data_IF_265061168043
#
_entry.id   IF_265061168043
#
_cell.length_a   1.000
_cell.length_b   1.000
_cell.length_c   1.000
_cell.angle_alpha   90.00
_cell.angle_beta   90.00
_cell.angle_gamma   90.00
#
_symmetry.space_group_name_H-M   'P 1'
#
loop_
_entity.id
_entity.type
_entity.pdbx_description
1 polymer ?
#
# COMPACT_ATOMS: atom_id res chain seq x y z
N UNK A 1 4.34 -4.88 -36.06
CA UNK A 1 5.24 -4.32 -35.46
C UNK A 1 5.60 -4.38 -33.80
N UNK A 2 6.93 -5.14 -33.03
CA UNK A 2 6.61 -4.91 -31.79
C UNK A 2 7.43 -3.59 -31.47
N UNK A 3 6.53 -2.74 -30.66
CA UNK A 3 7.31 -1.41 -30.65
C UNK A 3 8.28 -1.79 -29.73
N UNK A 4 9.40 -1.30 -29.55
CA UNK A 4 10.74 -1.37 -29.48
C UNK A 4 10.96 -0.39 -27.66
N UNK A 5 11.25 -1.81 -26.92
CA UNK A 5 11.42 -0.95 -25.63
C UNK A 5 12.08 -0.41 -24.85
N UNK A 6 11.47 1.18 -24.18
CA UNK A 6 12.31 2.22 -23.40
C UNK A 6 13.99 1.60 -22.94
N UNK A 7 14.94 2.24 -22.98
CA UNK A 7 15.76 1.38 -21.61
C UNK A 7 15.37 1.70 -20.42
N UNK A 8 14.34 2.16 -19.88
CA UNK A 8 14.05 1.96 -18.48
C UNK A 8 13.08 1.06 -18.39
N UNK A 9 11.98 0.39 -19.37
CA UNK A 9 11.58 -0.79 -19.76
C UNK A 9 12.03 -1.56 -19.51
N UNK A 10 13.49 -1.93 -20.54
CA UNK A 10 14.12 -3.21 -20.76
C UNK A 10 14.75 -3.49 -19.15
N UNK A 11 15.61 -2.12 -18.36
CA UNK A 11 15.90 -2.40 -17.06
C UNK A 11 15.18 -2.78 -16.38
N UNK A 12 13.65 -2.30 -16.51
CA UNK A 12 12.93 -2.41 -15.18
C UNK A 12 12.21 -4.45 -15.67
N UNK A 13 12.18 -5.25 -16.74
CA UNK A 13 11.84 -6.17 -16.89
C UNK A 13 13.34 -6.94 -16.90
N UNK A 14 14.39 -6.47 -16.96
CA UNK A 14 15.70 -7.40 -16.97
C UNK A 14 15.69 -7.68 -15.17
N UNK A 15 15.31 -6.51 -14.18
CA UNK A 15 15.42 -6.48 -13.12
C UNK A 15 14.31 -7.19 -11.97
N UNK A 16 13.19 -7.73 -13.18
CA UNK A 16 12.20 -8.45 -12.85
C UNK A 16 12.14 -9.51 -13.15
N UNK A 17 13.51 -9.99 -13.91
CA UNK A 17 13.34 -11.43 -14.49
C UNK A 17 12.37 -12.09 -15.35
N UNK A 18 11.81 -10.65 -16.15
CA UNK A 18 10.83 -10.75 -17.64
C UNK A 18 11.70 -11.12 -18.46
N UNK A 19 11.03 -11.86 -19.44
CA UNK A 19 11.77 -11.69 -20.96
C UNK A 19 10.42 -12.38 -21.49
N UNK A 20 10.93 -12.37 -23.28
CA UNK A 20 10.07 -12.98 -24.05
C UNK A 20 8.35 -12.52 -23.83
N UNK A 21 7.16 -13.13 -23.68
CA UNK A 21 6.20 -12.78 -24.08
C UNK A 21 5.71 -12.01 -22.77
N UNK A 22 6.50 -12.90 -21.53
CA UNK A 22 5.97 -11.79 -20.09
C UNK A 22 6.36 -10.58 -20.05
N UNK A 23 7.88 -10.33 -21.05
CA UNK A 23 8.04 -9.09 -20.55
C UNK A 23 7.31 -8.00 -21.76
N UNK A 24 6.78 -8.73 -22.66
CA UNK A 24 6.04 -7.62 -23.72
C UNK A 24 4.72 -7.50 -22.90
N UNK A 25 3.97 -8.42 -22.68
CA UNK A 25 2.71 -8.58 -21.39
C UNK A 25 2.91 -7.19 -20.51
N UNK A 26 3.53 -7.21 -20.17
CA UNK A 26 3.99 -6.08 -18.94
C UNK A 26 4.32 -5.08 -19.84
N UNK A 27 5.12 -4.46 -20.71
CA UNK A 27 5.22 -3.48 -20.94
C UNK A 27 3.98 -3.04 -21.46
N UNK A 28 3.30 -3.91 -22.34
CA UNK A 28 1.91 -3.83 -22.91
C UNK A 28 0.44 -3.04 -21.61
N UNK A 29 0.92 -3.48 -20.76
CA UNK A 29 0.25 -3.19 -19.45
C UNK A 29 0.21 -2.19 -18.73
N UNK A 30 1.67 -1.55 -19.03
CA UNK A 30 2.28 -0.08 -18.11
C UNK A 30 1.77 0.43 -19.49
N UNK A 31 1.91 0.46 -20.42
CA UNK A 31 1.39 1.73 -21.45
C UNK A 31 0.30 1.62 -22.04
N UNK A 32 -0.42 0.73 -21.53
CA UNK A 32 -2.45 0.60 -21.84
C UNK A 32 -2.98 2.04 -20.92
N UNK A 33 -2.05 2.21 -19.65
CA UNK A 33 -2.94 3.20 -18.77
C UNK A 33 -4.52 2.47 -18.15
N UNK A 34 -4.87 1.36 -18.48
CA UNK A 34 -6.31 0.58 -18.12
C UNK A 34 -6.43 -0.19 -16.58
N UNK A 35 -5.17 -0.43 -16.10
CA UNK A 35 -5.11 -1.37 -15.02
C UNK A 35 -5.59 -0.56 -14.01
N UNK A 36 -6.30 0.77 -13.85
CA UNK A 36 -6.62 1.16 -12.66
C UNK A 36 -7.97 0.57 -12.58
N UNK A 37 -8.24 0.17 -10.64
CA UNK A 37 -9.10 -0.02 -10.64
C UNK A 37 -9.54 0.37 -9.06
N UNK A 38 -10.81 0.83 -8.86
CA UNK A 38 -11.19 1.54 -7.90
C UNK A 38 -11.78 0.57 -6.92
N UNK A 39 -11.43 0.71 -5.75
CA UNK A 39 -12.03 0.20 -4.23
C UNK A 39 -13.01 1.14 -3.60
N UNK A 40 -14.13 0.57 -2.56
CA UNK A 40 -14.92 1.43 -1.58
C UNK A 40 -14.66 1.01 -0.64
N UNK A 41 -13.78 1.39 0.60
CA UNK A 41 -14.03 1.24 2.55
C UNK A 41 -15.20 1.60 2.88
N UNK A 42 -15.89 1.02 3.74
CA UNK A 42 -16.59 1.48 4.26
C UNK A 42 -16.11 2.13 5.96
N UNK A 43 -16.24 3.79 5.96
CA UNK A 43 -16.32 3.90 7.29
C UNK A 43 -17.06 4.08 8.15
N UNK A 44 -16.26 4.24 9.53
CA UNK A 44 -17.36 4.06 11.07
C UNK A 44 -18.65 4.83 11.09
N UNK A 45 -18.73 5.62 9.67
CA UNK A 45 -19.87 6.42 10.01
C UNK A 45 -21.58 5.82 9.07
N UNK A 46 -20.60 4.59 7.96
CA UNK A 46 -21.71 3.54 8.24
C UNK A 46 -21.81 2.24 8.58
N UNK A 47 -23.63 2.16 8.70
CA UNK A 47 -24.55 1.34 9.69
C UNK A 47 -23.80 0.16 9.49
N UNK A 48 -24.22 -0.46 9.70
CA UNK A 48 -23.91 -2.01 10.17
C UNK A 48 -24.52 -3.04 8.42
N UNK A 49 -25.54 -2.92 8.45
CA UNK A 49 -26.23 -3.06 7.03
C UNK A 49 -26.23 -2.31 6.06
N UNK A 50 -24.98 -1.51 5.96
CA UNK A 50 -24.90 -0.48 4.98
C UNK A 50 -24.71 -1.35 3.92
N UNK A 51 -25.83 -1.05 2.55
CA UNK A 51 -25.17 -1.70 1.09
C UNK A 51 -24.40 -0.12 0.50
N UNK A 52 -23.85 -0.37 -0.89
CA UNK A 52 -23.25 0.73 -1.34
C UNK A 52 -24.46 0.79 -2.52
N UNK A 53 -24.81 2.39 -2.80
CA UNK A 53 -25.86 2.65 -3.56
C UNK A 53 -25.64 2.67 -5.22
N UNK A 54 -24.36 1.72 -6.03
CA UNK A 54 -24.08 1.28 -6.82
C UNK A 54 -23.41 -0.01 -7.00
N UNK A 55 -23.96 -0.89 -8.37
CA UNK A 55 -23.22 -2.16 -8.47
C UNK A 55 -22.01 -2.11 -7.89
N UNK A 56 -21.85 -3.70 -7.37
CA UNK A 56 -20.45 -4.38 -7.53
C UNK A 56 -19.94 -5.58 -7.35
N UNK A 57 -19.06 -6.18 -7.66
CA UNK A 57 -18.16 -7.07 -8.13
C UNK A 57 -18.53 -8.11 -7.24
N UNK A 58 -18.79 -9.66 -7.22
CA UNK A 58 -18.71 -10.34 -5.88
C UNK A 58 -17.94 -10.14 -5.59
N UNK A 59 -17.70 -10.15 -4.27
CA UNK A 59 -16.59 -10.51 -2.83
C UNK A 59 -15.45 -11.60 -3.03
N UNK A 60 -16.26 -12.49 -3.51
CA UNK A 60 -15.33 -14.07 -3.56
C UNK A 60 -15.11 -14.41 -4.73
N UNK A 61 -14.95 -13.82 -5.73
CA UNK A 61 -13.65 -13.43 -6.31
C UNK A 61 -12.39 -12.62 -5.72
N UNK A 62 -12.31 -12.06 -4.46
CA UNK A 62 -11.06 -11.87 -4.26
C UNK A 62 -10.94 -12.41 -2.76
N UNK A 63 -9.80 -13.32 -2.91
CA UNK A 63 -10.62 -13.91 -1.47
C UNK A 63 -9.20 -13.21 -0.27
N UNK A 64 -8.55 -12.12 -1.01
CA UNK A 64 -7.89 -11.57 -0.21
C UNK A 64 -8.67 -10.00 0.46
N UNK A 65 -9.88 -10.10 -0.32
CA UNK A 65 -10.23 -8.44 0.26
C UNK A 65 -10.28 -8.34 1.40
N UNK A 66 -9.86 -6.84 1.85
CA UNK A 66 -10.34 -6.69 3.46
C UNK A 66 -11.73 -6.86 3.71
N UNK A 67 -12.19 -6.54 4.82
CA UNK A 67 -13.75 -6.71 5.26
C UNK A 67 -14.05 -5.19 4.95
N UNK A 68 -15.81 -5.00 4.94
CA UNK A 68 -16.18 -3.71 4.63
C UNK A 68 -15.59 -3.07 3.30
N UNK A 69 -14.70 -4.10 2.52
CA UNK A 69 -14.36 -2.96 1.27
C UNK A 69 -15.56 -3.94 -0.02
N UNK A 70 -15.73 -2.99 -0.99
CA UNK A 70 -16.38 -3.39 -2.08
C UNK A 70 -15.83 -3.02 -3.76
N UNK A 71 -16.18 -3.76 -4.33
CA UNK A 71 -14.89 -3.12 -5.47
C UNK A 71 -16.14 -2.94 -6.60
N UNK A 72 -16.41 -1.63 -6.93
CA UNK A 72 -17.63 -1.19 -7.58
C UNK A 72 -17.29 -1.56 -9.14
N UNK A 73 -18.81 -1.86 -9.42
CA UNK A 73 -18.23 -2.47 -11.11
C UNK A 73 -18.32 -1.52 -12.03
N UNK A 74 -17.59 -1.98 -13.17
CA UNK A 74 -17.00 -0.91 -14.22
C UNK A 74 -17.94 -0.41 -14.52
N UNK A 75 -17.43 1.38 -14.65
CA UNK A 75 -18.18 2.15 -15.33
C UNK A 75 -18.86 2.97 -13.74
N UNK A 76 -18.93 2.54 -12.40
CA UNK A 76 -19.24 3.29 -11.73
C UNK A 76 -18.58 4.58 -11.27
N UNK A 77 -19.71 5.33 -10.76
CA UNK A 77 -19.55 6.92 -10.87
C UNK A 77 -19.29 7.20 -8.94
N UNK A 78 -18.60 6.15 -8.46
CA UNK A 78 -18.65 6.57 -7.03
C UNK A 78 -18.48 7.34 -5.97
N UNK A 79 -17.53 8.48 -6.69
CA UNK A 79 -17.39 9.72 -5.73
C UNK A 79 -18.53 11.16 -6.25
N UNK A 80 -19.49 10.74 -7.17
CA UNK A 80 -20.72 10.87 -7.30
C UNK A 80 -21.75 11.58 -6.59
N UNK A 81 -22.08 10.47 -5.96
CA UNK A 81 -22.65 9.68 -4.87
C UNK A 81 -22.68 10.51 -3.65
N UNK A 82 -24.06 10.92 -3.13
CA UNK A 82 -24.30 11.62 -1.76
C UNK A 82 -23.66 11.06 -0.38
N UNK A 83 -23.71 9.94 -0.92
CA UNK A 83 -23.16 9.35 0.40
C UNK A 83 -21.33 9.08 0.55
N UNK A 84 -20.95 9.48 -0.71
CA UNK A 84 -19.59 9.88 -0.68
C UNK A 84 -19.19 11.15 0.25
N UNK A 85 -19.85 12.14 -0.12
CA UNK A 85 -20.23 13.28 0.16
C UNK A 85 -20.49 13.14 2.09
N UNK A 86 -20.90 12.25 2.00
CA UNK A 86 -21.47 12.39 3.50
C UNK A 86 -20.22 11.13 4.33
N UNK A 87 -19.39 11.04 3.88
CA UNK A 87 -18.27 10.24 4.20
C UNK A 87 -18.48 8.87 5.02
N UNK A 88 -19.79 7.89 3.81
CA UNK A 88 -20.31 6.88 4.33
C UNK A 88 -18.82 5.80 4.01
N UNK A 89 -18.50 6.04 2.90
CA UNK A 89 -17.32 5.61 2.29
C UNK A 89 -16.28 6.01 1.98
N UNK A 90 -14.91 5.58 1.72
CA UNK A 90 -13.73 6.22 1.30
C UNK A 90 -13.45 5.83 -0.47
N UNK A 91 -13.19 6.08 -1.10
CA UNK A 91 -12.58 5.21 -2.47
C UNK A 91 -10.99 5.06 -2.77
N UNK A 92 -10.55 4.49 -3.31
CA UNK A 92 -9.15 4.01 -3.13
C UNK A 92 -9.02 2.99 -4.13
N UNK A 93 -7.86 2.97 -4.70
CA UNK A 93 -7.10 2.02 -5.21
C UNK A 93 -7.70 0.82 -5.15
N UNK A 94 -7.46 -0.49 -5.81
CA UNK A 94 -7.62 -1.69 -5.62
C UNK A 94 -6.70 -2.04 -5.25
N UNK A 95 -5.39 -2.29 -5.90
CA UNK A 95 -4.13 -2.38 -5.29
C UNK A 95 -3.69 -2.23 -3.82
N UNK A 96 -4.18 -0.86 -3.51
CA UNK A 96 -3.87 -0.81 -1.66
C UNK A 96 -4.95 -1.40 -1.12
N UNK A 97 -6.17 -2.14 -1.35
CA UNK A 97 -7.01 -2.99 -0.73
C UNK A 97 -5.57 -4.66 -0.62
N UNK A 98 -5.57 -4.75 -1.90
CA UNK A 98 -4.51 -6.09 -2.04
C UNK A 98 -2.99 -5.85 -1.21
N UNK A 99 -2.70 -4.63 -0.90
CA UNK A 99 -1.60 -4.60 -0.23
C UNK A 99 -1.91 -4.62 0.92
N UNK A 100 -2.96 -4.05 1.51
CA UNK A 100 -3.39 -4.21 3.14
C UNK A 100 -4.23 -5.40 4.14
N UNK A 101 -4.37 -6.46 2.86
CA UNK A 101 -4.59 -7.78 3.36
C UNK A 101 -3.56 -8.68 4.05
N UNK A 102 -2.70 -8.35 4.42
CA UNK A 102 -1.65 -8.49 4.84
C UNK A 102 -2.05 -8.49 6.27
N UNK A 103 -2.99 -7.36 6.60
CA UNK A 103 -3.37 -7.24 7.96
C UNK A 103 -4.07 -8.48 8.40
N UNK A 104 -4.93 -9.05 7.83
CA UNK A 104 -5.07 -10.70 7.76
C UNK A 104 -4.30 -11.08 9.10
N UNK A 105 -2.98 -11.18 9.32
CA UNK A 105 -2.25 -11.88 9.90
C UNK A 105 -1.28 -11.09 11.06
N UNK A 106 -2.17 -10.03 11.30
CA UNK A 106 -1.62 -9.32 12.34
C UNK A 106 -3.18 -9.46 13.63
N UNK A 107 -2.58 -9.79 14.55
CA UNK A 107 -3.63 -9.75 15.74
C UNK A 107 -3.96 -8.65 16.17
N UNK A 108 -5.62 -8.57 16.63
CA UNK A 108 -5.79 -7.15 16.78
C UNK A 108 -4.97 -6.21 17.96
N UNK A 109 -4.34 -5.03 17.08
CA UNK A 109 -2.86 -4.09 17.92
C UNK A 109 -4.30 -3.26 18.83
N UNK A 110 -3.39 -2.91 19.96
CA UNK A 110 -4.21 -1.98 20.83
C UNK A 110 -4.06 -0.60 20.23
N UNK A 111 -2.49 -0.19 19.62
CA UNK A 111 -2.00 1.07 18.93
C UNK A 111 -1.36 0.81 17.80
N UNK A 112 -1.90 1.73 17.09
CA UNK A 112 -1.03 1.96 15.64
C UNK A 112 -0.35 3.36 15.08
N UNK A 113 0.74 2.79 14.17
CA UNK A 113 1.20 4.31 13.42
C UNK A 113 0.78 4.20 12.05
N UNK A 114 0.26 4.80 10.87
CA UNK A 114 0.61 4.83 9.76
C UNK A 114 1.43 5.93 9.27
N UNK A 115 2.93 5.56 8.97
CA UNK A 115 3.82 6.89 8.90
C UNK A 115 3.98 7.54 8.03
N UNK A 116 3.64 7.14 6.64
CA UNK A 116 3.06 8.32 5.87
C UNK A 116 1.74 8.14 5.10
N UNK A 117 1.10 8.42 5.83
CA UNK A 117 -0.76 8.21 6.04
C UNK A 117 -1.03 8.72 4.68
N UNK A 118 -0.95 10.22 4.11
CA UNK A 118 -1.62 10.86 3.22
C UNK A 118 -1.50 10.14 1.66
N UNK A 119 -2.99 10.01 1.19
CA UNK A 119 -4.14 11.45 1.50
C UNK A 119 -5.43 10.27 2.68
N UNK A 120 -4.42 9.25 3.24
CA UNK A 120 -5.97 8.56 3.87
C UNK A 120 -6.24 6.86 3.71
N UNK A 121 -5.82 6.64 2.34
CA UNK A 121 -7.02 5.30 2.01
C UNK A 121 -6.39 4.11 2.60
N UNK A 122 -4.96 3.73 3.20
CA UNK A 122 -4.78 2.59 3.93
C UNK A 122 -5.00 3.02 5.50
N UNK A 123 -4.80 4.41 6.00
CA UNK A 123 -5.56 4.45 7.51
C UNK A 123 -6.82 4.33 7.71
N UNK A 124 -7.82 4.35 6.27
CA UNK A 124 -9.07 3.82 6.73
C UNK A 124 -9.09 2.82 6.49
N UNK A 125 -8.28 1.75 5.90
CA UNK A 125 -8.65 0.06 5.41
C UNK A 125 -8.29 -0.17 7.12
N UNK A 126 -7.10 0.20 7.68
CA UNK A 126 -6.70 -0.10 8.74
C UNK A 126 -7.68 0.66 10.14
N UNK A 127 -8.22 1.36 9.92
CA UNK A 127 -9.52 1.81 10.79
C UNK A 127 -10.70 0.97 10.60
N UNK A 128 -11.34 0.24 9.26
CA UNK A 128 -12.23 -0.35 8.92
C UNK A 128 -11.95 -1.89 9.52
N UNK A 129 -11.10 -2.63 9.61
CA UNK A 129 -10.66 -3.74 10.43
C UNK A 129 -10.35 -3.40 12.09
N UNK A 130 -9.73 -2.24 12.27
CA UNK A 130 -9.19 -2.55 14.14
C UNK A 130 -9.95 -1.50 14.88
N UNK A 131 -10.97 -0.69 14.71
CA UNK A 131 -11.34 0.10 15.79
C UNK A 131 -12.10 -0.19 16.24
N UNK A 132 -12.34 0.01 17.39
CA UNK A 132 -11.56 1.42 18.05
C UNK A 132 -10.04 0.62 18.69
N UNK A 133 -9.20 1.76 18.15
CA UNK A 133 -7.88 1.56 18.81
C UNK A 133 -7.13 2.82 18.40
N UNK A 134 -6.23 3.10 19.54
CA UNK A 134 -5.42 4.20 19.50
C UNK A 134 -4.56 4.19 18.27
N UNK A 135 -4.90 5.25 17.14
CA UNK A 135 -4.47 5.26 15.75
C UNK A 135 -3.60 6.84 15.29
N UNK A 136 -2.64 6.71 15.39
CA UNK A 136 -1.47 7.93 14.78
C UNK A 136 -1.61 7.96 13.21
N UNK A 137 -2.08 8.95 12.80
CA UNK A 137 -1.80 8.89 11.41
C UNK A 137 -0.55 10.00 11.19
N UNK A 138 0.11 9.59 10.12
CA UNK A 138 1.10 10.69 9.96
C UNK A 138 1.72 11.57 8.85
N UNK A 139 1.89 12.71 8.44
CA UNK A 139 2.16 12.91 7.24
C UNK A 139 3.11 14.18 6.99
N UNK A 140 4.89 14.01 6.54
CA UNK A 140 5.48 15.49 6.97
C UNK A 140 4.76 16.36 6.15
N UNK A 141 4.15 16.13 4.70
CA UNK A 141 4.18 16.92 4.36
C UNK A 141 2.73 17.91 4.30
N UNK A 142 3.15 19.49 5.07
CA UNK A 142 2.07 20.13 5.42
C UNK A 142 0.51 20.22 4.67
N UNK A 143 0.80 20.22 3.18
CA UNK A 143 -0.46 20.96 2.43
C UNK A 143 -1.01 18.63 2.25
N UNK A 144 -0.51 17.66 1.97
CA UNK A 144 -0.90 16.19 2.01
C UNK A 144 -1.60 16.09 3.25
N UNK A 145 -1.24 16.70 4.71
CA UNK A 145 -1.47 16.64 5.49
C UNK A 145 -2.68 17.04 5.68
N UNK A 146 -2.90 18.16 5.39
CA UNK A 146 -4.66 18.97 5.52
C UNK A 146 -5.30 17.82 4.69
N UNK A 147 -4.95 17.42 3.48
CA UNK A 147 -5.77 16.39 2.66
C UNK A 147 -6.07 14.80 4.21
N UNK A 148 -5.23 15.11 4.36
CA UNK A 148 -5.20 13.70 5.31
C UNK A 148 -6.98 13.98 6.79
N UNK A 149 -6.12 15.12 7.03
CA UNK A 149 -7.57 15.91 8.19
C UNK A 149 -8.65 15.34 7.51
N UNK A 150 -8.94 16.17 6.66
CA UNK A 150 -10.14 16.68 5.53
C UNK A 150 -10.85 15.41 5.27
N UNK A 151 -10.09 14.22 5.07
CA UNK A 151 -10.36 12.44 4.33
C UNK A 151 -10.77 12.10 6.20
N UNK A 152 -10.35 11.89 7.15
CA UNK A 152 -9.83 11.64 8.82
C UNK A 152 -11.40 12.00 9.06
N UNK A 153 -11.80 13.05 8.91
CA UNK A 153 -12.68 14.74 9.81
C UNK A 153 -14.16 13.27 8.95
N UNK A 154 -14.23 13.92 7.23
CA UNK A 154 -15.42 13.15 6.59
C UNK A 154 -15.73 12.08 7.12
N UNK A 155 -14.59 10.82 7.04
CA UNK A 155 -15.01 9.58 7.19
C UNK A 155 -15.29 9.62 8.62
N UNK A 156 -15.48 10.13 9.66
CA UNK A 156 -15.02 9.77 11.42
C UNK A 156 -14.58 9.13 11.84
N UNK A 157 -13.71 9.48 11.65
CA UNK A 157 -12.26 7.96 12.33
C UNK A 157 -11.96 8.56 13.58
N UNK A 158 -12.49 7.88 14.68
CA UNK A 158 -12.89 9.28 16.17
C UNK A 158 -11.27 8.25 17.32
N UNK A 159 -10.91 9.50 17.61
CA UNK A 159 -9.53 8.72 18.18
C UNK A 159 -7.71 9.15 17.52
N UNK A 160 -8.43 9.21 16.12
CA UNK A 160 -7.11 9.08 15.07
C UNK A 160 -6.44 10.62 15.54
N UNK A 161 -5.30 10.72 16.09
CA UNK A 161 -4.06 11.90 15.90
C UNK A 161 -3.48 11.97 14.92
N UNK A 162 -3.43 13.24 13.95
CA UNK A 162 -3.03 13.23 13.38
C UNK A 162 -2.06 14.08 13.08
N UNK A 163 -0.29 13.74 12.68
CA UNK A 163 1.25 14.06 13.28
C UNK A 163 1.55 14.74 11.84
N UNK A 164 3.10 15.14 12.29
CA UNK A 164 3.58 15.55 10.69
C UNK A 164 5.02 15.80 11.32
N UNK A 165 5.69 14.40 11.88
CA UNK A 165 6.83 14.19 12.48
C UNK A 165 7.57 13.50 11.20
N UNK A 166 8.89 14.22 10.71
CA UNK A 166 9.76 12.94 10.20
C UNK A 166 9.78 12.18 10.45
N UNK A 167 10.51 11.09 9.63
CA UNK A 167 10.64 9.74 10.33
C UNK A 167 11.67 9.56 11.42
N UNK A 168 13.09 10.28 11.19
CA UNK A 168 14.00 10.62 12.61
C UNK A 168 13.59 11.00 13.67
N UNK A 169 12.64 12.21 13.60
CA UNK A 169 11.87 12.00 15.24
C UNK A 169 10.93 11.13 15.42
N UNK A 170 10.51 10.54 14.62
CA UNK A 170 9.75 9.26 15.32
C UNK A 170 10.59 8.21 16.10
N UNK A 171 12.17 8.14 14.76
CA UNK A 171 12.88 6.77 15.59
C UNK A 171 14.01 7.31 16.83
N UNK A 172 13.31 8.85 17.51
CA UNK A 172 13.75 9.74 18.80
C UNK A 172 13.08 9.37 19.51
N UNK A 173 11.78 9.18 19.43
CA UNK A 173 10.82 9.81 20.21
C UNK A 173 10.58 8.79 21.57
N UNK A 174 10.79 7.45 21.31
CA UNK A 174 10.54 6.40 22.25
C UNK A 174 9.35 5.72 22.40
N UNK A 175 8.31 6.66 21.70
CA UNK A 175 6.95 5.74 21.57
C UNK A 175 7.07 4.49 20.80
N UNK A 176 6.53 3.78 20.68
CA UNK A 176 5.93 2.14 20.39
C UNK A 176 5.03 1.84 20.26
N UNK A 177 4.59 1.10 19.22
CA UNK A 177 2.92 0.64 18.58
C UNK A 177 2.85 -0.77 18.17
N UNK A 178 2.28 -1.34 18.65
CA UNK A 178 1.80 -3.36 18.06
C UNK A 178 1.73 -3.52 16.52
N UNK A 179 1.65 -1.94 15.76
CA UNK A 179 1.41 -2.48 14.31
C UNK A 179 1.63 -0.85 13.71
N UNK A 180 2.66 -0.87 12.13
CA UNK A 180 3.07 0.21 12.06
C UNK A 180 2.72 0.18 10.88
N UNK A 181 2.44 0.88 9.98
CA UNK A 181 2.18 0.65 8.56
C UNK A 181 3.18 1.86 7.75
N UNK A 182 4.09 1.32 6.68
CA UNK A 182 5.02 2.40 6.38
C UNK A 182 4.79 1.86 4.41
N UNK A 183 3.24 2.85 4.17
CA UNK A 183 3.16 3.04 2.50
C UNK A 183 4.09 4.31 2.37
N UNK A 184 5.30 3.65 1.95
CA UNK A 184 6.40 4.29 1.18
C UNK A 184 6.43 4.82 -0.03
N UNK A 185 6.97 6.32 0.14
CA UNK A 185 7.24 7.33 -1.32
C UNK A 185 7.86 6.47 -2.14
N UNK A 186 7.45 5.64 -3.18
CA UNK A 186 8.23 5.42 -3.91
C UNK A 186 8.31 6.04 -5.75
N UNK A 187 8.99 5.55 -6.29
CA UNK A 187 9.06 5.77 -7.79
C UNK A 187 7.48 6.25 -8.45
N UNK A 188 7.06 5.29 -7.78
CA UNK A 188 5.02 5.22 -8.50
C UNK A 188 5.07 5.05 -10.11
N UNK A 189 5.88 3.89 -10.21
CA UNK A 189 5.81 3.26 -11.59
C UNK A 189 4.22 2.56 -12.23
N UNK A 190 3.47 2.14 -10.96
CA UNK A 190 2.14 1.68 -11.09
C UNK A 190 1.37 2.64 -11.59
N UNK A 191 1.54 4.41 -11.43
CA UNK A 191 0.92 5.09 -12.31
C UNK A 191 0.76 5.39 -13.34
N UNK A 192 1.66 5.09 -13.96
CA UNK A 192 1.55 4.42 -15.60
C UNK A 192 0.47 3.03 -16.20
N UNK A 193 0.51 2.10 -15.27
CA UNK A 193 -0.16 1.55 -15.76
C UNK A 193 -1.99 2.12 -15.63
N UNK A 194 -2.01 3.14 -14.73
CA UNK A 194 -3.24 4.05 -14.61
C UNK A 194 -3.28 4.92 -15.40
N UNK A 195 -2.51 5.12 -16.47
CA UNK A 195 -2.86 6.15 -17.47
C UNK A 195 -2.44 7.21 -16.72
N UNK A 196 -1.32 7.40 -15.83
CA UNK A 196 -1.24 8.82 -15.06
C UNK A 196 0.15 9.29 -15.86
N UNK A 197 0.45 10.41 -16.00
CA UNK A 197 1.75 10.67 -16.25
C UNK A 197 3.11 10.67 -15.04
N UNK A 198 3.74 9.64 -14.61
CA UNK A 198 5.04 9.66 -13.89
C UNK A 198 6.52 10.16 -14.38
N UNK A 199 7.24 11.20 -15.34
CA UNK A 199 8.40 11.39 -15.57
C UNK A 199 9.50 10.67 -14.76
N UNK A 200 9.91 9.86 -15.63
CA UNK A 200 11.57 9.50 -14.66
C UNK A 200 11.10 8.44 -13.45
N UNK A 201 9.72 7.79 -13.55
CA UNK A 201 9.79 6.61 -12.76
C UNK A 201 10.63 5.23 -12.84
N UNK A 202 10.80 5.14 -14.21
CA UNK A 202 11.86 4.03 -14.74
C UNK A 202 13.52 4.42 -14.64
N UNK A 203 13.67 5.65 -14.18
CA UNK A 203 14.64 6.29 -13.89
C UNK A 203 15.54 5.78 -13.09
N UNK A 204 16.33 5.39 -13.05
CA UNK A 204 17.71 4.86 -12.09
C UNK A 204 17.97 6.24 -11.02
N UNK A 205 18.30 7.21 -11.41
CA UNK A 205 18.43 8.32 -9.96
C UNK A 205 17.14 8.34 -9.36
N UNK A 206 15.69 8.40 -9.64
CA UNK A 206 14.37 8.03 -9.36
C UNK A 206 14.20 7.56 -8.30
N UNK A 207 14.87 5.78 -8.92
CA UNK A 207 14.74 5.04 -8.19
C UNK A 207 15.41 4.64 -7.02
N UNK A 208 16.96 5.13 -7.36
CA UNK A 208 18.04 4.75 -6.12
C UNK A 208 18.11 6.03 -5.02
N UNK A 209 17.63 7.14 -5.19
CA UNK A 209 16.93 8.34 -4.69
C UNK A 209 15.59 7.53 -3.49
N UNK A 210 14.73 7.35 -3.91
CA UNK A 210 13.70 6.63 -3.47
C UNK A 210 14.40 5.11 -2.20
N UNK A 211 14.77 4.25 -3.59
CA UNK A 211 15.22 3.31 -2.32
C UNK A 211 16.20 3.78 -1.18
N UNK A 212 17.32 4.51 -1.04
CA UNK A 212 17.77 5.11 -0.01
C UNK A 212 17.10 5.91 0.86
N UNK A 213 16.05 6.90 0.73
CA UNK A 213 14.69 7.12 1.51
C UNK A 213 14.23 6.24 1.70
N UNK A 214 13.22 5.65 1.52
CA UNK A 214 12.70 4.15 2.00
C UNK A 214 13.42 3.24 2.73
N UNK A 215 14.88 3.02 2.74
CA UNK A 215 15.93 2.74 3.59
C UNK A 215 15.75 3.59 5.11
N UNK A 216 16.19 4.71 5.11
CA UNK A 216 16.18 5.71 6.07
C UNK A 216 14.66 5.62 6.62
N UNK A 217 13.76 5.54 6.26
CA UNK A 217 12.23 5.43 6.94
C UNK A 217 11.70 4.20 7.47
N UNK A 218 12.73 3.21 6.94
CA UNK A 218 12.35 1.80 7.70
C UNK A 218 13.35 1.76 8.49
N UNK A 219 14.54 2.52 8.59
CA UNK A 219 15.45 2.58 10.23
C UNK A 219 14.70 3.17 11.49
N UNK A 220 14.10 3.68 11.13
CA UNK A 220 13.24 4.86 11.75
C UNK A 220 11.95 4.26 12.14
N UNK A 221 11.12 3.28 11.38
CA UNK A 221 9.87 3.16 11.67
C UNK A 221 10.42 1.48 12.51
N UNK A 222 11.07 1.00 12.30
CA UNK A 222 11.39 -0.57 12.73
C UNK A 222 11.81 0.05 14.64
N UNK A 223 12.41 0.96 15.15
CA UNK A 223 12.35 1.23 15.95
C UNK A 223 11.09 1.54 17.19
N UNK A 224 10.17 2.09 16.44
CA UNK A 224 8.69 2.48 16.66
C UNK A 224 7.92 0.99 16.86
N UNK A 225 8.22 0.00 16.65
CA UNK A 225 7.08 -0.91 16.46
C UNK A 225 7.56 -1.81 18.34
N UNK A 226 6.86 -2.21 19.20
CA UNK A 226 6.58 -2.85 20.40
C UNK A 226 7.62 -3.80 19.80
N UNK A 227 8.33 -5.04 20.88
CA UNK A 227 8.12 -6.29 20.97
C UNK A 227 6.80 -7.28 20.73
N UNK A 228 7.04 -7.95 19.67
CA UNK A 228 6.36 -8.98 19.17
C UNK A 228 5.07 -8.17 18.27
N UNK A 229 5.65 -6.75 17.53
CA UNK A 229 4.65 -6.30 16.96
C UNK A 229 4.73 -6.51 15.13
N UNK A 230 4.00 -5.52 14.86
CA UNK A 230 4.11 -5.79 13.77
C UNK A 230 4.62 -4.48 12.61
N UNK A 231 5.30 -4.77 11.10
CA UNK A 231 5.19 -3.56 10.41
C UNK A 231 4.71 -3.93 9.05
N UNK A 232 3.76 -3.36 8.36
CA UNK A 232 3.69 -3.45 7.14
C UNK A 232 4.58 -2.56 6.27
N UNK A 233 5.46 -3.02 5.32
CA UNK A 233 6.12 -2.12 4.26
C UNK A 233 5.07 -2.67 3.02
N UNK A 234 4.86 -1.47 2.02
CA UNK A 234 4.24 -1.42 0.71
C UNK A 234 4.65 -0.19 0.09
N UNK A 235 4.79 -0.15 -1.19
CA UNK A 235 4.97 0.67 -2.10
C UNK A 235 3.98 0.65 -3.48
N UNK A 236 3.37 1.95 -4.28
CA UNK A 236 2.92 1.36 -5.68
C UNK A 236 4.09 0.94 -6.90
N UNK A 237 5.33 0.44 -6.67
CA UNK A 237 6.07 0.95 -7.95
C UNK A 237 6.59 -0.93 -7.86
N UNK A 238 6.75 -1.69 -9.07
CA UNK A 238 7.50 -2.48 -8.93
C UNK A 238 9.23 -3.18 -9.02
N UNK A 239 10.00 -1.69 -9.12
CA UNK A 239 11.33 -2.16 -9.27
C UNK A 239 11.82 -2.26 -7.81
N UNK A 240 12.37 -3.81 -7.62
CA UNK A 240 13.49 -4.35 -6.55
C UNK A 240 14.28 -3.93 -5.74
N UNK A 241 14.67 -2.04 -6.43
CA UNK A 241 15.52 -1.86 -5.12
C UNK A 241 14.77 -0.95 -4.66
N UNK A 242 13.47 -0.89 -4.52
CA UNK A 242 12.43 0.02 -3.55
C UNK A 242 11.79 -0.97 -3.03
N UNK A 243 11.61 -2.33 -3.07
CA UNK A 243 10.77 -3.63 -2.56
C UNK A 243 12.01 -4.41 -2.11
N UNK A 244 12.23 -5.77 -2.38
CA UNK A 244 12.67 -6.51 -1.91
C UNK A 244 13.60 -5.97 -1.16
N UNK A 245 14.90 -5.37 -2.24
CA UNK A 245 16.21 -4.58 -1.35
C UNK A 245 15.87 -3.94 -0.39
N UNK A 246 14.93 -3.07 0.13
CA UNK A 246 14.84 -1.95 1.09
C UNK A 246 14.48 -3.41 2.53
N UNK A 247 13.65 -4.19 1.82
CA UNK A 247 13.29 -5.26 3.45
C UNK A 247 14.26 -5.82 3.48
N UNK A 248 15.01 -6.47 3.06
CA UNK A 248 16.19 -7.48 2.44
C UNK A 248 17.85 -6.47 3.51
N UNK A 249 17.37 -5.43 3.16
CA UNK A 249 18.70 -5.12 3.90
C UNK A 249 18.01 -4.59 5.38
N UNK A 250 17.34 -4.61 6.17
CA UNK A 250 16.58 -4.58 7.76
C UNK A 250 16.70 -6.05 7.95
N UNK A 251 15.96 -6.90 7.30
CA UNK A 251 16.18 -8.58 8.15
C UNK A 251 17.73 -8.64 8.31
N UNK A 252 18.50 -8.35 7.27
CA UNK A 252 20.08 -8.57 7.18
C UNK A 252 20.63 -8.40 8.95
N UNK A 253 20.03 -7.04 8.85
CA UNK A 253 20.89 -6.02 9.76
C UNK A 253 20.17 -6.15 11.50
N UNK A 254 18.78 -6.96 11.15
CA UNK A 254 18.10 -6.81 12.43
C UNK A 254 17.62 -8.42 12.91
N UNK A 255 18.54 -9.01 13.31
CA UNK A 255 18.04 -10.78 13.21
C UNK A 255 16.45 -10.39 14.33
N UNK A 256 16.60 -9.48 15.20
CA UNK A 256 15.41 -9.51 15.63
C UNK A 256 13.57 -9.73 15.06
N UNK A 257 13.99 -9.39 13.62
CA UNK A 257 13.04 -9.03 12.18
C UNK A 257 12.59 -10.65 11.93
N UNK A 258 11.54 -10.85 11.16
CA UNK A 258 11.68 -11.82 10.44
C UNK A 258 10.28 -10.98 9.57
N UNK A 259 10.10 -11.85 8.45
CA UNK A 259 9.23 -11.27 7.28
C UNK A 259 7.71 -12.98 7.77
N UNK A 260 6.80 -12.00 7.34
CA UNK A 260 5.65 -13.20 7.56
C UNK A 260 4.72 -13.47 6.69
N UNK A 261 4.58 -15.19 6.50
CA UNK A 261 3.55 -15.55 5.28
C UNK A 261 2.62 -15.18 5.87
N UNK A 262 1.61 -14.78 4.29
CA UNK A 262 0.49 -14.23 4.49
C UNK A 262 -0.15 -14.92 3.37
N UNK A 263 -1.18 -15.77 3.41
CA UNK A 263 -1.75 -16.94 3.19
C UNK A 263 -2.45 -16.97 1.87
N UNK A 264 -2.95 -15.58 2.21
CA UNK A 264 -4.49 -15.23 0.92
C UNK A 264 -3.40 -14.66 -0.14
N UNK A 265 -2.01 -13.80 0.02
CA UNK A 265 -1.41 -13.45 -0.66
C UNK A 265 -0.23 -14.22 -1.68
N UNK A 266 -0.23 -16.05 -1.33
CA UNK A 266 0.10 -16.59 -1.53
C UNK A 266 1.10 -16.70 -3.49
N UNK A 267 -0.74 -16.24 -4.14
CA UNK A 267 -0.63 -16.59 -5.62
C UNK A 267 0.57 -15.21 -6.02
N UNK A 268 0.65 -13.86 -5.10
CA UNK A 268 1.24 -13.15 -5.44
C UNK A 268 3.15 -13.39 -5.02
N UNK A 269 3.47 -14.31 -4.54
CA UNK A 269 4.67 -14.15 -4.14
C UNK A 269 6.08 -13.99 -4.86
N UNK A 270 6.37 -13.13 -4.19
CA UNK A 270 7.41 -12.53 -5.29
C UNK A 270 8.52 -13.92 -5.11
N UNK A 271 9.44 -13.89 -6.17
CA UNK A 271 10.10 -14.51 -6.68
C UNK A 271 11.62 -14.30 -6.71
N UNK A 272 11.47 -12.71 -6.41
CA UNK A 272 12.56 -12.08 -6.17
C UNK A 272 13.59 -12.39 -4.99
N UNK A 273 13.01 -12.74 -3.56
CA UNK A 273 13.11 -12.13 -2.38
C UNK A 273 13.50 -13.86 -1.71
N UNK A 274 14.10 -13.92 -1.03
CA UNK A 274 14.30 -15.47 -0.12
C UNK A 274 13.51 -15.19 1.02
N UNK A 275 12.46 -14.60 1.28
CA UNK A 275 11.67 -14.63 2.49
C UNK A 275 10.65 -13.87 1.77
N UNK A 276 9.45 -14.27 2.77
CA UNK A 276 8.01 -14.24 2.42
C UNK A 276 7.89 -12.47 1.96
N UNK A 277 7.43 -12.40 1.25
CA UNK A 277 6.93 -10.75 0.33
C UNK A 277 6.28 -11.16 -0.76
N UNK A 278 5.14 -10.24 -1.34
CA UNK A 278 4.27 -10.18 -2.47
C UNK A 278 4.46 -8.96 -3.58
N UNK A 279 4.28 -9.30 -4.82
CA UNK A 279 4.16 -8.52 -5.94
C UNK A 279 3.16 -8.89 -6.88
N UNK A 280 2.00 -7.76 -6.93
CA UNK A 280 1.57 -7.55 -7.95
C UNK A 280 1.82 -7.13 -9.07
N UNK A 281 1.58 -7.25 -10.47
CA UNK A 281 2.23 -7.22 -11.83
C UNK A 281 0.61 -6.81 -12.00
N UNK A 282 0.62 -5.66 -13.10
CA UNK A 282 -0.59 -5.48 -13.81
C UNK A 282 -1.47 -6.16 -15.06
N UNK A 283 -0.29 -6.92 -15.21
CA UNK A 283 -0.99 -8.35 -16.24
C UNK A 283 -1.47 -9.11 -15.57
N UNK A 284 -1.89 -9.04 -14.02
CA UNK A 284 -2.51 -10.03 -13.10
C UNK A 284 -3.80 -9.58 -13.27
N UNK A 285 -4.28 -8.91 -14.21
CA UNK A 285 -5.97 -8.16 -14.25
C UNK A 285 -6.42 -7.36 -13.29
N UNK A 286 -6.12 -7.65 -12.12
CA UNK A 286 -6.45 -7.28 -10.36
C UNK A 286 -6.69 -5.87 -10.37
N UNK A 287 -5.63 -5.22 -10.94
CA UNK A 287 -5.39 -3.79 -10.46
C UNK A 287 -3.59 -3.29 -11.47
N UNK A 288 -3.79 -2.14 -10.94
CA UNK A 288 -2.38 -1.51 -11.40
C UNK A 288 -0.85 -2.36 -10.32
N UNK A 289 -1.28 -2.93 -9.42
CA UNK A 289 -0.20 -3.41 -8.86
C UNK A 289 0.64 -2.50 -7.73
N UNK A 290 1.43 -3.07 -7.08
CA UNK A 290 2.63 -2.67 -5.77
C UNK A 290 3.27 -3.88 -5.34
N UNK A 291 3.69 -3.53 -3.99
CA UNK A 291 4.52 -4.68 -3.34
C UNK A 291 3.95 -4.40 -1.59
N UNK A 292 3.95 -5.50 -1.43
CA UNK A 292 3.85 -5.83 -0.07
C UNK A 292 4.70 -6.60 0.51
N UNK A 293 5.08 -6.56 1.93
CA UNK A 293 5.84 -7.65 3.30
C UNK A 293 5.49 -7.01 4.95
N UNK A 294 4.70 -7.63 4.68
CA UNK A 294 4.57 -7.79 6.47
C UNK A 294 5.85 -8.58 7.59
N UNK A 295 6.24 -7.73 8.47
CA UNK A 295 7.46 -7.76 9.08
C UNK A 295 6.72 -8.02 10.41
N UNK A 296 7.66 -9.17 11.22
CA UNK A 296 7.29 -8.75 12.63
C UNK A 296 8.45 -9.24 13.79
N UNK A 297 8.46 -7.85 14.42
CA UNK A 297 9.38 -7.91 15.46
C UNK A 297 9.47 -8.85 16.74
N UNK A 298 10.42 -10.04 16.76
CA UNK A 298 10.21 -11.10 17.81
C UNK A 298 10.37 -10.25 19.38
N UNK A 299 9.69 -11.33 20.11
CA UNK A 299 9.20 -10.75 21.87
C UNK A 299 10.28 -10.72 22.06
#
# INVERSE_FOLDING_TARGET
MQEEFSKGEERLCERLRLSGEDAAAFVQALRSGACARKAVVLSPRAPADYAPPFACEPADAYPWLPPRVFIPAPGEAVTAHEDYRAGLYYSLDLSSCWESAALDCVPPPRSSLDLCAAPGGKTMLMAARYLPIDHTANEVNAARRGILRQNIELCGLPGTTVTGLRPDQWGASGRVFDLLLVDAPCSGQSLLAKGLRNPGCLGAPMVNGNAKRQRGIMLAAIRCVAPGGHLLYTTCTYDPEENEKVVSYILRRYPEWQAVQVPCLQGFASRLADFPAYRMLPVQEVGAGGFACLLQRKG
#
